data_IF_541666888798
#
_entry.id   IF_541666888798
#
_cell.length_a   1.000
_cell.length_b   1.000
_cell.length_c   1.000
_cell.angle_alpha   90.00
_cell.angle_beta   90.00
_cell.angle_gamma   90.00
#
_symmetry.space_group_name_H-M   'P 1'
#
loop_
_entity.id
_entity.type
_entity.pdbx_description
1 polymer ?
#
# COMPACT_ATOMS: atom_id res chain seq x y z
N UNK A 1 -34.85 74.50 9.02
CA UNK A 1 -35.38 72.77 8.92
C UNK A 1 -34.97 72.14 8.04
N UNK A 2 -33.80 71.07 8.83
CA UNK A 2 -32.95 70.32 7.56
C UNK A 2 -34.33 69.45 7.70
N UNK A 3 -34.63 69.22 6.51
CA UNK A 3 -35.70 67.68 6.40
C UNK A 3 -34.82 66.34 6.51
N UNK A 4 -34.62 65.99 7.48
CA UNK A 4 -33.72 64.80 8.00
C UNK A 4 -34.99 63.71 7.04
N UNK A 5 -34.51 62.94 6.42
CA UNK A 5 -35.04 61.70 5.17
C UNK A 5 -35.28 60.78 6.16
N UNK A 6 -36.82 60.15 6.36
CA UNK A 6 -37.30 59.07 7.29
C UNK A 6 -36.75 57.97 6.61
N UNK A 7 -36.23 58.12 5.12
CA UNK A 7 -35.97 56.87 4.76
C UNK A 7 -34.44 56.55 4.84
N UNK A 8 -33.42 57.62 4.94
CA UNK A 8 -32.14 57.61 5.56
C UNK A 8 -32.44 57.47 6.94
N UNK A 9 -33.13 57.56 7.94
CA UNK A 9 -33.28 56.94 9.24
C UNK A 9 -33.68 55.57 9.27
N UNK A 10 -34.32 54.94 8.02
CA UNK A 10 -34.80 53.66 8.02
C UNK A 10 -33.51 52.83 7.64
N UNK A 11 -32.93 53.50 7.10
CA UNK A 11 -31.65 52.61 6.69
C UNK A 11 -30.68 52.41 7.11
N UNK A 12 -30.36 53.13 8.10
CA UNK A 12 -29.46 53.13 8.96
C UNK A 12 -29.97 52.34 10.09
N UNK A 13 -31.32 52.34 10.77
CA UNK A 13 -31.87 51.05 11.64
C UNK A 13 -32.01 49.93 10.72
N UNK A 14 -32.38 50.20 9.69
CA UNK A 14 -31.72 48.28 9.23
C UNK A 14 -30.60 47.83 8.98
N UNK A 15 -29.35 48.81 8.77
CA UNK A 15 -28.39 48.28 8.59
C UNK A 15 -27.45 48.04 10.06
N UNK A 16 -27.98 48.76 11.49
CA UNK A 16 -27.79 48.29 12.56
C UNK A 16 -28.25 47.42 13.01
N UNK A 17 -29.33 46.91 12.54
CA UNK A 17 -30.23 45.08 12.73
C UNK A 17 -29.51 44.31 11.92
N UNK A 18 -28.66 44.23 10.41
CA UNK A 18 -27.92 43.18 10.18
C UNK A 18 -26.24 42.80 11.40
N UNK A 19 -25.84 43.82 11.90
CA UNK A 19 -24.27 43.70 12.60
C UNK A 19 -25.05 42.66 13.93
N UNK A 20 -26.00 42.63 14.51
CA UNK A 20 -25.87 42.24 15.90
C UNK A 20 -26.64 40.59 16.02
N UNK A 21 -26.71 39.89 14.75
CA UNK A 21 -27.00 38.59 14.45
C UNK A 21 -26.00 37.54 14.58
N UNK A 22 -24.00 38.10 14.52
CA UNK A 22 -23.74 36.63 14.44
C UNK A 22 -22.76 36.51 15.95
N UNK A 23 -23.90 35.41 16.77
CA UNK A 23 -22.81 35.04 18.07
C UNK A 23 -22.10 34.00 17.42
N UNK A 24 -20.73 34.20 18.17
CA UNK A 24 -19.73 33.23 17.31
C UNK A 24 -19.97 32.24 18.69
N UNK A 25 -19.93 30.87 17.94
CA UNK A 25 -20.03 29.67 18.98
C UNK A 25 -18.60 29.84 19.32
N UNK A 26 -18.64 29.85 20.53
CA UNK A 26 -17.27 29.72 21.78
C UNK A 26 -16.86 28.30 21.74
N UNK A 27 -16.30 27.35 21.00
CA UNK A 27 -15.50 25.99 21.12
C UNK A 27 -15.38 26.44 22.52
N UNK A 28 -16.21 25.48 23.26
CA UNK A 28 -15.89 25.12 24.80
C UNK A 28 -16.79 24.21 25.76
N UNK A 29 -16.55 23.72 26.25
CA UNK A 29 -17.52 23.05 27.20
C UNK A 29 -18.95 23.87 27.03
N UNK A 30 -20.10 23.18 26.87
CA UNK A 30 -21.14 23.61 26.97
C UNK A 30 -21.98 23.71 28.37
N UNK A 31 -20.84 22.80 29.00
CA UNK A 31 -21.56 22.81 30.74
C UNK A 31 -20.69 23.66 31.49
N UNK A 32 -20.75 24.64 32.66
CA UNK A 32 -19.81 25.02 33.38
C UNK A 32 -20.09 24.68 34.60
N UNK A 33 -19.76 23.52 35.30
CA UNK A 33 -19.47 22.91 36.79
C UNK A 33 -18.02 22.15 36.87
N UNK A 34 -17.54 22.95 38.17
CA UNK A 34 -16.35 22.98 38.56
C UNK A 34 -16.25 21.67 39.40
N UNK A 35 -17.40 20.61 39.13
CA UNK A 35 -17.32 19.43 39.82
C UNK A 35 -15.90 18.54 39.37
N UNK A 36 -15.06 17.92 40.25
CA UNK A 36 -13.71 17.26 39.68
C UNK A 36 -14.11 15.98 39.88
N UNK A 37 -14.29 15.21 38.86
CA UNK A 37 -14.44 13.56 39.05
C UNK A 37 -13.23 12.91 40.40
N UNK A 38 -14.48 11.65 40.24
CA UNK A 38 -13.15 10.65 41.41
C UNK A 38 -12.30 10.71 40.84
N UNK A 39 -11.09 9.75 41.25
CA UNK A 39 -10.26 9.16 40.30
C UNK A 39 -10.52 7.62 39.91
N UNK A 40 -9.71 7.50 38.73
CA UNK A 40 -10.04 6.01 38.35
C UNK A 40 -9.31 4.94 39.17
N UNK A 41 -10.23 3.52 39.61
CA UNK A 41 -9.85 2.71 40.29
C UNK A 41 -9.51 1.09 39.59
N UNK A 42 -8.87 0.39 40.76
CA UNK A 42 -8.45 -1.16 40.02
C UNK A 42 -7.97 -1.22 38.16
N UNK A 43 -6.92 -0.51 38.29
CA UNK A 43 -6.29 -0.01 37.08
C UNK A 43 -5.64 -1.47 37.02
N UNK A 44 -5.08 -1.80 36.28
CA UNK A 44 -4.64 -3.08 35.54
C UNK A 44 -3.64 -2.73 34.17
N UNK A 45 -2.41 -3.53 34.21
CA UNK A 45 -1.84 -3.24 32.87
C UNK A 45 -1.37 -4.53 32.02
N UNK A 46 -1.42 -3.93 30.86
CA UNK A 46 -1.19 -5.53 29.57
C UNK A 46 -0.49 -5.11 28.80
N UNK A 47 1.34 -5.20 29.20
CA UNK A 47 2.21 -4.85 28.66
C UNK A 47 1.89 -5.57 27.10
N UNK A 48 1.98 -5.04 25.95
CA UNK A 48 2.46 -5.59 24.25
C UNK A 48 3.29 -5.12 23.74
N UNK A 49 3.91 -5.45 22.57
CA UNK A 49 5.00 -5.30 21.60
C UNK A 49 4.95 -3.70 21.65
N UNK A 50 6.03 -2.82 22.15
CA UNK A 50 5.47 -1.12 21.91
C UNK A 50 4.77 -0.64 22.35
N UNK A 51 4.06 -1.23 23.48
CA UNK A 51 2.58 -0.69 23.77
C UNK A 51 2.36 -1.40 25.10
N UNK A 52 1.11 -0.55 25.66
CA UNK A 52 0.49 -1.56 27.13
C UNK A 52 -1.01 -0.90 26.66
N UNK A 53 -1.88 -1.85 27.18
CA UNK A 53 -3.12 -1.83 27.60
C UNK A 53 -3.39 -1.46 28.96
N UNK A 54 -4.13 -0.50 28.80
CA UNK A 54 -4.51 -0.19 30.76
C UNK A 54 -6.09 -0.27 30.96
N UNK A 55 -6.30 -1.31 31.48
CA UNK A 55 -8.30 -1.32 32.00
C UNK A 55 -8.16 -0.64 33.54
N UNK A 56 -9.51 -0.21 33.59
CA UNK A 56 -9.69 0.45 34.68
C UNK A 56 -11.13 0.37 35.27
N UNK A 57 -11.87 0.64 36.53
CA UNK A 57 -12.89 0.95 36.85
C UNK A 57 -12.95 2.23 36.97
N UNK A 58 -14.32 2.74 36.33
CA UNK A 58 -14.67 4.25 35.88
C UNK A 58 -15.02 4.61 37.87
N UNK A 59 -14.70 6.05 37.48
CA UNK A 59 -15.43 6.22 39.01
C UNK A 59 -17.05 6.93 38.56
N UNK A 60 -17.73 6.97 40.03
CA UNK A 60 -19.32 7.04 39.98
C UNK A 60 -19.89 8.66 39.62
N UNK A 61 -19.38 9.39 39.09
CA UNK A 61 -19.76 10.53 38.49
C UNK A 61 -21.03 10.60 37.18
N UNK A 62 -21.86 11.39 37.49
CA UNK A 62 -22.62 11.56 37.12
C UNK A 62 -21.72 12.47 35.58
N UNK A 63 -21.15 13.23 36.02
CA UNK A 63 -20.45 14.53 35.31
C UNK A 63 -19.74 14.07 34.44
N UNK A 64 -19.15 12.62 34.45
CA UNK A 64 -17.93 12.01 33.76
C UNK A 64 -17.86 12.11 31.94
N UNK A 65 -16.78 12.83 31.17
CA UNK A 65 -16.93 12.74 29.96
C UNK A 65 -16.42 11.71 29.47
N UNK A 66 -15.06 11.47 30.13
CA UNK A 66 -14.05 10.62 29.33
C UNK A 66 -12.77 10.58 30.73
N UNK A 67 -12.25 9.53 30.44
CA UNK A 67 -11.17 8.98 30.72
C UNK A 67 -9.75 9.36 29.85
N UNK A 68 -8.84 10.20 30.34
CA UNK A 68 -7.30 10.03 29.28
C UNK A 68 -6.37 9.39 30.27
N UNK A 69 -5.46 9.25 29.38
CA UNK A 69 -3.86 8.82 29.99
C UNK A 69 -3.19 9.64 28.90
N UNK A 70 -2.08 10.03 30.01
CA UNK A 70 -0.79 11.35 29.30
C UNK A 70 0.42 10.34 29.70
N UNK A 71 0.87 10.58 28.70
CA UNK A 71 2.59 9.77 28.80
C UNK A 71 3.53 10.48 27.70
N UNK A 72 5.10 9.93 28.14
CA UNK A 72 6.15 10.57 27.22
C UNK A 72 6.40 9.61 26.09
N UNK A 73 6.68 10.06 25.13
CA UNK A 73 7.85 8.73 24.20
C UNK A 73 9.27 9.43 24.54
N UNK A 74 10.10 8.40 24.03
CA UNK A 74 11.37 8.27 24.36
C UNK A 74 11.84 9.70 23.40
N UNK A 75 11.31 10.36 22.81
CA UNK A 75 11.67 11.04 21.63
C UNK A 75 11.30 12.38 22.48
N UNK A 76 10.61 12.36 23.77
CA UNK A 76 10.30 13.46 24.64
C UNK A 76 8.71 14.09 24.25
N UNK A 77 8.14 13.64 22.92
CA UNK A 77 6.63 14.17 22.38
C UNK A 77 5.65 13.17 23.40
N UNK A 78 4.66 14.62 23.89
CA UNK A 78 3.41 14.28 25.24
C UNK A 78 2.50 13.65 24.37
N UNK A 79 1.86 12.42 24.72
CA UNK A 79 0.78 11.53 24.44
C UNK A 79 -0.04 11.62 24.96
N UNK A 80 -1.40 11.76 24.29
CA UNK A 80 -2.66 11.66 25.33
C UNK A 80 -3.68 10.77 24.41
N UNK A 81 -3.90 10.16 25.22
CA UNK A 81 -5.24 8.97 24.69
C UNK A 81 -6.46 9.45 25.32
N UNK A 82 -7.55 9.11 24.61
CA UNK A 82 -9.07 9.01 25.91
C UNK A 82 -9.76 8.16 25.31
N UNK A 83 -10.71 7.40 26.24
CA UNK A 83 -12.00 6.59 26.16
C UNK A 83 -13.24 7.03 26.59
N UNK A 84 -14.05 7.11 26.08
CA UNK A 84 -15.42 7.49 26.87
C UNK A 84 -16.06 7.06 28.03
N UNK A 85 -16.50 8.00 29.04
CA UNK A 85 -17.31 7.33 30.04
C UNK A 85 -18.03 5.88 29.46
N UNK A 86 -18.20 5.27 28.42
CA UNK A 86 -18.78 4.40 28.22
C UNK A 86 -17.09 2.76 28.09
N UNK A 87 -16.05 3.45 27.73
CA UNK A 87 -15.02 2.25 28.01
C UNK A 87 -14.20 1.97 29.30
N UNK A 88 -13.38 1.48 29.22
CA UNK A 88 -12.85 1.09 30.48
C UNK A 88 -11.44 0.53 30.54
N UNK A 89 -10.70 1.08 29.04
CA UNK A 89 -9.52 0.97 28.56
C UNK A 89 -8.93 1.41 27.79
N UNK A 90 -7.49 1.98 27.55
CA UNK A 90 -6.89 2.88 27.48
C UNK A 90 -6.00 2.02 26.61
N UNK A 91 -5.40 2.39 25.01
CA UNK A 91 -4.14 1.36 24.69
C UNK A 91 -3.21 2.76 24.38
N UNK A 92 -2.04 2.97 25.06
CA UNK A 92 -0.87 3.43 24.95
C UNK A 92 0.74 2.99 24.25
N UNK A 93 0.70 3.86 23.47
CA UNK A 93 1.81 2.83 22.10
C UNK A 93 2.81 3.59 21.45
N UNK A 94 3.35 3.16 21.20
CA UNK A 94 4.72 4.52 20.42
C UNK A 94 6.04 4.15 21.27
N UNK A 95 6.03 3.28 22.52
CA UNK A 95 7.23 2.93 23.19
C UNK A 95 8.29 2.29 22.01
N UNK A 96 9.86 2.69 21.94
CA UNK A 96 10.75 2.10 20.87
C UNK A 96 11.63 1.57 22.15
N UNK A 97 11.78 1.05 23.08
CA UNK A 97 12.36 0.64 24.22
C UNK A 97 11.57 -0.35 25.40
N UNK A 98 12.09 -0.79 26.01
CA UNK A 98 11.26 -2.08 27.52
C UNK A 98 11.50 -1.46 28.52
N UNK A 99 11.85 -0.04 28.86
CA UNK A 99 11.81 0.28 30.24
C UNK A 99 10.52 0.84 30.64
N UNK A 100 10.58 0.63 32.02
CA UNK A 100 8.97 1.21 32.56
C UNK A 100 8.80 2.78 32.34
N UNK A 101 7.72 3.22 32.05
CA UNK A 101 7.89 4.46 31.39
C UNK A 101 5.98 4.92 32.33
N UNK A 102 6.53 5.87 33.01
CA UNK A 102 5.23 6.26 33.57
C UNK A 102 3.76 6.79 32.73
N UNK A 103 2.65 6.51 32.94
CA UNK A 103 1.83 6.68 32.34
C UNK A 103 0.48 7.62 33.46
N UNK A 104 0.22 8.82 33.61
CA UNK A 104 -0.70 9.35 34.07
C UNK A 104 -2.12 9.19 33.73
N UNK A 105 -2.92 8.63 34.55
CA UNK A 105 -4.80 8.42 34.00
C UNK A 105 -4.94 9.45 34.85
N UNK A 106 -6.56 10.17 34.05
CA UNK A 106 -7.36 11.34 34.79
C UNK A 106 -9.15 10.94 34.23
N UNK A 107 -9.89 10.72 35.22
CA UNK A 107 -11.28 11.58 34.95
C UNK A 107 -11.54 12.84 34.71
N UNK A 108 -12.42 12.69 33.35
CA UNK A 108 -12.27 14.45 32.81
C UNK A 108 -13.84 14.63 33.27
N UNK A 109 -14.44 15.55 33.24
CA UNK A 109 -15.98 16.06 33.43
C UNK A 109 -16.37 16.69 31.77
N UNK A 110 -17.29 16.89 32.25
CA UNK A 110 -18.02 17.68 30.46
C UNK A 110 -17.50 19.17 30.58
N UNK A 111 -17.13 19.17 31.96
CA UNK A 111 -16.59 20.45 31.65
C UNK A 111 -15.07 20.79 31.71
N UNK A 112 -14.56 19.35 31.36
CA UNK A 112 -13.23 19.51 31.43
C UNK A 112 -12.17 19.68 32.10
N UNK A 113 -13.01 19.15 33.41
CA UNK A 113 -12.37 19.78 34.82
C UNK A 113 -11.63 18.20 35.37
N UNK A 114 -10.22 17.79 35.24
CA UNK A 114 -10.09 16.91 35.54
C UNK A 114 -9.53 16.16 36.72
N UNK A 115 -9.42 15.26 37.32
CA UNK A 115 -9.01 14.82 38.66
C UNK A 115 -8.00 14.81 39.33
N UNK A 116 -7.49 14.39 40.27
CA UNK A 116 -6.04 14.23 40.88
C UNK A 116 -5.22 12.86 39.62
N UNK A 117 -4.52 12.72 39.13
CA UNK A 117 -4.15 12.05 38.11
C UNK A 117 -3.88 10.24 39.20
N UNK A 118 -3.96 9.14 38.57
CA UNK A 118 -3.25 7.73 39.23
C UNK A 118 -2.39 7.79 37.76
N UNK A 119 -0.99 7.46 39.03
CA UNK A 119 0.02 7.22 38.13
C UNK A 119 0.51 5.79 38.43
N UNK A 120 0.62 4.90 36.93
CA UNK A 120 0.94 3.77 36.93
C UNK A 120 2.23 3.75 36.35
N UNK A 121 2.75 2.45 36.10
CA UNK A 121 4.16 2.23 35.45
C UNK A 121 3.72 0.99 34.55
N UNK A 122 4.51 1.42 33.19
CA UNK A 122 4.13 -0.10 32.29
C UNK A 122 5.67 0.08 31.65
N UNK A 123 5.72 -1.25 31.28
CA UNK A 123 6.89 -2.20 30.66
C UNK A 123 6.43 -2.57 29.69
N UNK A 124 6.53 -2.12 28.20
CA UNK A 124 5.98 -2.66 26.88
C UNK A 124 7.31 -3.87 26.45
N UNK A 125 6.56 -4.85 25.90
CA UNK A 125 7.59 -5.90 25.20
C UNK A 125 8.01 -5.22 23.90
N UNK A 126 9.22 -5.77 23.40
CA UNK A 126 10.22 -4.74 22.76
C UNK A 126 10.09 -4.48 21.33
N UNK A 127 9.80 -3.58 21.07
CA UNK A 127 8.93 -3.11 19.24
C UNK A 127 9.43 -3.59 18.48
N UNK A 128 8.07 -3.73 17.37
CA UNK A 128 8.53 -4.80 16.52
C UNK A 128 9.57 -4.33 15.42
N UNK A 129 9.78 -3.22 15.51
CA UNK A 129 10.86 -2.74 14.40
C UNK A 129 12.04 -3.70 14.56
N UNK A 130 12.47 -4.11 15.91
CA UNK A 130 13.72 -5.11 16.08
C UNK A 130 13.48 -6.66 15.42
N UNK A 131 12.32 -6.95 15.35
CA UNK A 131 12.18 -8.31 15.09
C UNK A 131 12.61 -8.89 13.62
N UNK A 132 11.71 -7.27 12.87
CA UNK A 132 12.00 -6.99 11.12
C UNK A 132 13.29 -6.76 11.13
N UNK A 133 13.89 -5.73 11.60
CA UNK A 133 15.59 -5.62 11.74
C UNK A 133 15.98 -7.07 11.46
N UNK A 134 15.62 -7.88 12.57
CA UNK A 134 16.73 -9.17 12.59
C UNK A 134 16.53 -10.10 11.40
N UNK A 135 15.41 -10.31 10.79
CA UNK A 135 14.83 -10.76 9.81
C UNK A 135 15.05 -10.08 8.43
N UNK A 136 15.62 -8.82 8.40
CA UNK A 136 15.85 -8.30 6.85
C UNK A 136 16.76 -8.29 6.27
N UNK A 137 16.49 -9.15 4.77
CA UNK A 137 17.44 -9.82 3.68
C UNK A 137 17.62 -8.17 2.82
N UNK A 138 18.57 -7.80 2.73
CA UNK A 138 18.60 -6.70 1.59
C UNK A 138 19.50 -7.57 0.37
N UNK A 139 18.44 -7.61 -1.09
CA UNK A 139 19.45 -8.35 -1.82
C UNK A 139 19.26 -7.00 -2.91
N UNK A 140 20.72 -7.13 -4.51
CA UNK A 140 20.33 -6.81 -5.65
C UNK A 140 19.12 -6.74 -5.99
N UNK A 141 18.50 -6.17 -6.64
CA UNK A 141 17.03 -6.68 -7.60
C UNK A 141 17.18 -5.75 -8.94
N UNK A 142 16.51 -6.13 -9.85
CA UNK A 142 16.16 -5.36 -10.91
C UNK A 142 16.54 -3.57 -10.56
N UNK A 143 17.01 -2.68 -11.70
CA UNK A 143 17.14 -1.13 -11.30
C UNK A 143 17.34 -0.65 -9.40
N UNK A 144 17.21 -1.56 -8.37
CA UNK A 144 17.21 -1.35 -7.60
C UNK A 144 17.92 -2.66 -6.20
N UNK A 145 16.95 -2.77 -5.25
CA UNK A 145 17.22 -3.72 -4.24
C UNK A 145 16.02 -4.34 -4.06
N UNK A 146 15.78 -5.64 -3.19
CA UNK A 146 14.41 -6.30 -2.79
C UNK A 146 15.25 -6.53 -1.46
N UNK A 147 13.97 -6.16 -0.39
CA UNK A 147 13.91 -6.69 0.82
C UNK A 147 13.20 -7.48 1.41
N UNK A 148 13.54 -8.54 1.84
CA UNK A 148 12.69 -9.52 2.35
C UNK A 148 12.87 -9.31 4.30
N UNK A 149 11.46 -9.84 5.01
CA UNK A 149 11.36 -9.79 6.78
C UNK A 149 10.20 -10.00 6.93
N UNK A 150 10.12 -10.40 8.03
CA UNK A 150 8.75 -10.54 8.33
C UNK A 150 8.32 -10.14 9.93
N UNK A 151 6.85 -9.54 10.03
CA UNK A 151 6.52 -8.71 10.52
C UNK A 151 5.29 -9.36 11.18
N UNK A 152 5.74 -10.26 12.48
CA UNK A 152 4.12 -10.87 12.73
C UNK A 152 3.26 -9.97 13.13
N UNK A 153 3.53 -8.91 14.00
CA UNK A 153 2.82 -7.76 14.51
C UNK A 153 1.65 -6.81 13.71
N UNK A 154 1.88 -7.39 12.63
CA UNK A 154 1.57 -6.24 11.38
C UNK A 154 1.56 -4.98 11.86
N UNK A 155 2.60 -4.48 12.09
CA UNK A 155 3.40 -3.12 12.80
C UNK A 155 3.28 -1.65 11.45
N UNK A 156 2.65 -0.87 11.59
CA UNK A 156 3.38 -0.40 10.51
C UNK A 156 4.35 0.22 10.36
N UNK A 157 5.41 -0.03 9.40
CA UNK A 157 6.47 0.53 9.53
C UNK A 157 6.94 1.04 7.93
N UNK A 158 8.39 1.49 8.09
CA UNK A 158 9.23 2.14 6.74
C UNK A 158 10.32 1.56 6.79
N UNK A 159 10.55 0.98 5.70
CA UNK A 159 12.07 0.26 5.03
C UNK A 159 12.36 1.45 4.88
N UNK A 160 13.45 2.67 5.47
CA UNK A 160 14.26 3.80 4.59
C UNK A 160 15.64 3.15 4.48
N UNK A 161 15.72 3.44 3.19
CA UNK A 161 17.16 3.36 1.97
C UNK A 161 17.68 4.50 1.83
N UNK A 162 19.03 4.65 2.41
CA UNK A 162 20.07 5.47 1.87
C UNK A 162 21.19 4.74 1.14
N UNK A 163 22.15 6.01 0.23
CA UNK A 163 22.76 5.78 -0.85
C UNK A 163 24.15 6.57 0.04
N UNK A 164 25.54 5.84 -0.27
CA UNK A 164 26.68 6.26 0.15
C UNK A 164 27.00 7.67 -1.43
N UNK A 165 27.16 8.63 -0.92
CA UNK A 165 27.28 9.63 -2.00
C UNK A 165 28.48 10.34 -1.16
N UNK A 166 29.68 10.77 -1.86
CA UNK A 166 30.74 11.80 -1.36
C UNK A 166 31.24 11.44 -0.06
N UNK A 167 31.06 10.14 0.57
CA UNK A 167 31.17 10.05 2.12
C UNK A 167 30.37 9.76 2.79
N UNK A 168 29.19 10.52 2.46
CA UNK A 168 27.56 10.43 3.15
C UNK A 168 26.39 9.39 3.06
N UNK A 169 25.98 9.14 3.85
CA UNK A 169 24.93 8.20 3.30
C UNK A 169 23.71 9.42 3.38
N UNK A 170 23.24 9.49 1.84
CA UNK A 170 22.38 10.71 2.02
C UNK A 170 20.82 9.39 1.50
N UNK A 171 19.23 10.11 1.95
CA UNK A 171 18.17 9.18 1.82
C UNK A 171 17.80 9.47 0.27
N UNK A 172 18.05 8.24 -0.20
CA UNK A 172 16.97 7.42 -1.78
C UNK A 172 15.52 8.66 -1.26
N UNK A 173 14.96 8.79 -2.88
CA UNK A 173 13.10 8.94 -2.47
C UNK A 173 12.34 7.79 -2.67
N UNK A 174 12.91 6.65 -2.03
CA UNK A 174 12.14 5.38 -2.12
C UNK A 174 12.76 4.31 -1.31
N UNK A 175 11.50 4.70 -0.07
CA UNK A 175 11.34 3.85 1.13
C UNK A 175 10.18 3.13 0.96
N UNK A 176 9.94 1.95 1.71
CA UNK A 176 8.94 0.95 1.68
C UNK A 176 8.09 1.47 2.83
N UNK A 177 6.83 1.54 2.87
CA UNK A 177 5.61 1.63 3.72
C UNK A 177 4.94 0.45 3.52
N UNK A 178 4.78 -0.23 4.46
CA UNK A 178 3.84 -1.41 4.70
C UNK A 178 3.52 -1.90 6.17
N UNK A 179 2.85 -3.05 6.60
CA UNK A 179 1.95 -3.77 7.59
C UNK A 179 2.04 -5.07 7.36
N UNK A 180 2.27 -5.40 6.07
CA UNK A 180 2.41 -7.11 5.37
C UNK A 180 3.22 -7.70 6.48
N UNK A 181 2.46 -8.36 6.51
CA UNK A 181 3.07 -10.18 7.64
C UNK A 181 4.46 -10.51 7.02
N UNK A 182 4.44 -10.84 5.27
CA UNK A 182 5.40 -11.52 4.56
C UNK A 182 6.02 -9.91 3.90
N UNK A 183 6.89 -9.50 3.85
CA UNK A 183 7.85 -8.60 3.28
C UNK A 183 8.67 -8.73 1.68
N UNK A 184 8.12 -8.80 1.04
CA UNK A 184 9.14 -9.38 -0.49
C UNK A 184 8.62 -7.78 -1.30
N UNK A 185 9.17 -6.97 -0.74
CA UNK A 185 9.29 -5.70 -1.53
C UNK A 185 10.11 -5.25 -2.33
N UNK A 186 11.02 -4.59 -3.08
CA UNK A 186 11.55 -3.92 -4.20
C UNK A 186 11.80 -2.43 -4.31
N UNK A 187 12.52 -1.48 -4.16
CA UNK A 187 13.34 -0.34 -4.45
C UNK A 187 13.75 -0.16 -5.98
N UNK A 188 13.49 0.68 -6.98
CA UNK A 188 13.55 0.73 -8.21
C UNK A 188 14.13 1.78 -8.35
N UNK A 189 15.30 2.27 -9.50
CA UNK A 189 15.51 3.49 -9.70
C UNK A 189 16.70 4.05 -9.38
N UNK A 190 17.52 3.02 -9.28
CA UNK A 190 19.15 3.26 -8.75
C UNK A 190 19.78 2.64 -9.63
N UNK A 191 20.90 3.54 -9.43
CA UNK A 191 22.38 2.96 -10.48
C UNK A 191 22.48 1.47 -10.51
N UNK A 192 23.33 0.66 -11.37
CA UNK A 192 23.60 -0.56 -11.71
C UNK A 192 25.08 -0.42 -11.31
N UNK A 193 25.88 0.47 -10.75
CA UNK A 193 26.71 0.19 -10.19
C UNK A 193 26.76 0.07 -8.86
N UNK A 194 28.17 -0.49 -8.26
CA UNK A 194 28.28 -1.22 -7.30
C UNK A 194 28.34 -0.07 -6.32
N UNK A 195 27.46 -0.22 -5.38
CA UNK A 195 27.18 0.88 -4.12
C UNK A 195 26.81 1.01 -2.59
N UNK A 196 27.22 1.38 -1.86
CA UNK A 196 26.87 1.26 -0.45
C UNK A 196 25.37 1.86 0.10
N UNK A 197 25.05 0.99 1.01
CA UNK A 197 23.75 0.88 1.24
C UNK A 197 23.60 1.12 2.40
N UNK A 198 22.66 2.06 3.57
CA UNK A 198 22.66 1.94 4.72
C UNK A 198 20.84 1.86 5.00
N UNK A 199 20.41 0.79 5.39
CA UNK A 199 18.93 0.71 5.55
C UNK A 199 18.66 0.86 6.87
N UNK A 200 17.55 1.05 7.74
CA UNK A 200 17.30 1.01 8.85
C UNK A 200 15.50 1.36 8.91
N UNK A 201 15.07 0.52 9.92
CA UNK A 201 13.57 0.47 10.04
C UNK A 201 12.99 1.49 10.77
N UNK A 202 11.64 2.29 10.59
CA UNK A 202 11.33 2.94 11.47
C UNK A 202 9.59 3.17 11.23
N UNK A 203 9.34 3.06 12.78
CA UNK A 203 7.57 2.78 13.12
C UNK A 203 7.27 4.74 12.80
N UNK A 204 6.29 4.53 13.16
CA UNK A 204 4.72 5.96 12.81
C UNK A 204 5.45 7.04 14.27
N UNK A 205 6.21 6.56 14.91
CA UNK A 205 6.38 7.14 16.69
C UNK A 205 7.55 7.65 16.09
N UNK A 206 8.57 7.16 14.91
CA UNK A 206 10.39 7.88 14.81
C UNK A 206 10.86 6.79 16.10
N UNK A 207 10.73 5.63 16.10
CA UNK A 207 11.55 4.95 16.96
C UNK A 207 12.02 3.80 15.35
N UNK A 208 13.67 4.24 15.74
CA UNK A 208 14.21 3.94 15.02
C UNK A 208 15.76 2.36 15.28
N UNK A 209 15.47 1.52 14.61
CA UNK A 209 16.57 0.62 14.76
C UNK A 209 17.96 1.09 14.34
N UNK A 210 19.25 0.08 14.29
CA UNK A 210 20.25 0.44 13.81
C UNK A 210 20.13 -0.02 12.82
N UNK A 211 21.36 0.25 12.38
CA UNK A 211 21.29 0.64 10.64
C UNK A 211 22.07 -0.65 9.74
N UNK A 212 21.53 -1.54 9.21
CA UNK A 212 22.26 -2.31 8.13
C UNK A 212 23.21 -2.14 6.78
N UNK A 213 24.10 -1.94 6.95
CA UNK A 213 24.93 -1.82 5.63
C UNK A 213 24.99 -2.75 4.99
N UNK A 214 25.14 -2.56 3.71
CA UNK A 214 25.36 -3.55 2.45
C UNK A 214 25.66 -2.93 1.43
N UNK A 215 26.90 -3.52 0.59
CA UNK A 215 27.62 -3.22 -0.59
C UNK A 215 26.65 -4.26 -1.98
N UNK A 216 25.71 -3.56 -2.33
CA UNK A 216 25.38 -4.18 -3.05
C UNK A 216 25.02 -3.40 -4.56
N UNK A 217 25.30 -4.75 -6.00
CA UNK A 217 25.47 -4.08 -7.22
C UNK A 217 23.63 -4.26 -8.02
N UNK A 218 22.68 -3.03 -8.10
CA UNK A 218 21.53 -3.27 -8.63
C UNK A 218 22.36 -4.16 -10.13
N UNK A 219 20.68 -4.79 -10.25
CA UNK A 219 20.76 -5.50 -11.87
C UNK A 219 20.34 -4.87 -12.75
N UNK A 220 20.93 -4.66 -14.32
CA UNK A 220 20.62 -3.56 -15.12
C UNK A 220 19.18 -4.14 -14.91
N UNK A 221 18.21 -3.13 -15.64
CA UNK A 221 17.09 -3.52 -16.36
C UNK A 221 16.70 -2.28 -17.38
N UNK A 222 16.45 -2.73 -18.69
CA UNK A 222 15.54 -1.37 -19.69
C UNK A 222 14.41 -2.02 -20.40
N UNK A 223 13.54 -1.47 -21.23
CA UNK A 223 12.73 -2.07 -21.85
C UNK A 223 12.87 -2.46 -23.33
N UNK A 224 12.23 -3.84 -23.24
CA UNK A 224 12.74 -4.62 -24.11
C UNK A 224 11.67 -3.97 -25.16
N UNK A 225 12.31 -3.41 -27.00
CA UNK A 225 11.73 -3.07 -27.42
C UNK A 225 10.19 -3.58 -28.08
N UNK A 226 9.06 -3.11 -27.66
CA UNK A 226 7.75 -3.57 -28.53
C UNK A 226 7.82 -3.89 -30.21
N UNK A 227 8.78 -2.98 -31.31
CA UNK A 227 8.98 -3.48 -32.50
C UNK A 227 9.40 -4.53 -32.46
N UNK A 228 10.46 -5.40 -31.62
CA UNK A 228 10.92 -6.71 -31.59
C UNK A 228 10.09 -8.09 -31.56
N UNK A 229 8.76 -7.79 -31.10
CA UNK A 229 7.78 -8.51 -30.63
C UNK A 229 7.38 -9.09 -31.91
N UNK A 230 6.94 -10.27 -31.90
CA UNK A 230 6.24 -10.83 -33.07
C UNK A 230 5.54 -12.03 -32.27
N UNK A 231 4.08 -12.45 -32.84
CA UNK A 231 3.15 -13.43 -32.52
C UNK A 231 4.06 -14.77 -33.16
N UNK A 232 3.60 -15.64 -32.47
CA UNK A 232 3.82 -17.23 -32.28
C UNK A 232 2.78 -17.91 -32.25
N UNK A 233 2.62 -18.59 -32.84
CA UNK A 233 1.24 -19.52 -32.70
C UNK A 233 1.80 -21.10 -32.97
N UNK A 234 1.95 -21.69 -31.83
CA UNK A 234 2.31 -23.01 -31.85
C UNK A 234 1.44 -23.87 -31.47
N UNK A 235 1.23 -25.08 -31.59
CA UNK A 235 0.26 -26.27 -31.77
C UNK A 235 -0.50 -25.86 -30.06
N UNK A 236 -1.60 -25.62 -29.83
CA UNK A 236 -1.84 -25.93 -28.57
C UNK A 236 -2.42 -24.86 -28.24
N UNK A 237 -1.97 -23.49 -28.53
CA UNK A 237 -1.95 -21.89 -28.03
C UNK A 237 -3.68 -21.62 -28.27
N UNK A 238 -4.02 -20.99 -27.75
CA UNK A 238 -5.36 -20.80 -28.04
C UNK A 238 -5.75 -19.85 -28.79
N UNK A 239 -6.60 -20.29 -29.97
CA UNK A 239 -7.17 -19.37 -30.83
C UNK A 239 -8.44 -17.85 -30.19
N UNK A 240 -7.74 -17.27 -30.98
CA UNK A 240 -8.83 -15.72 -30.50
C UNK A 240 -10.56 -15.90 -30.81
N UNK A 241 -11.13 -14.78 -30.36
CA UNK A 241 -12.51 -14.70 -30.27
C UNK A 241 -12.63 -14.44 -31.48
N UNK A 242 -12.16 -13.24 -32.20
CA UNK A 242 -12.62 -12.38 -33.53
C UNK A 242 -11.02 -12.21 -33.80
N UNK A 243 -11.07 -12.22 -34.99
CA UNK A 243 -10.03 -12.08 -36.27
C UNK A 243 -9.03 -10.97 -36.11
N UNK A 244 -9.89 -9.69 -35.24
CA UNK A 244 -9.20 -8.56 -35.50
C UNK A 244 -8.90 -8.30 -34.01
N UNK A 245 -8.83 -9.48 -32.67
CA UNK A 245 -8.80 -9.62 -31.09
C UNK A 245 -7.14 -10.43 -31.24
N UNK A 246 -6.41 -10.10 -32.29
CA UNK A 246 -5.04 -11.15 -32.32
C UNK A 246 -3.81 -10.91 -31.18
N UNK A 247 -3.04 -11.45 -31.18
CA UNK A 247 -1.79 -11.61 -30.25
C UNK A 247 -1.48 -10.63 -30.22
N UNK A 248 -0.95 -9.84 -31.59
CA UNK A 248 -0.93 -8.77 -32.11
C UNK A 248 -0.90 -7.04 -31.14
N UNK A 249 -2.16 -7.38 -31.25
CA UNK A 249 -3.03 -6.36 -30.34
C UNK A 249 -2.51 -5.99 -28.93
N UNK A 250 -1.70 -7.18 -27.97
CA UNK A 250 -0.66 -6.99 -27.07
C UNK A 250 0.92 -6.05 -26.91
N UNK A 251 0.74 -5.44 -28.08
CA UNK A 251 1.99 -3.85 -28.25
C UNK A 251 1.42 -3.55 -29.45
N UNK A 252 0.28 -2.48 -29.94
CA UNK A 252 0.24 -1.84 -30.85
C UNK A 252 0.25 -0.15 -30.17
N UNK A 253 -0.02 -0.02 -28.84
CA UNK A 253 0.33 0.88 -27.85
C UNK A 253 -1.01 1.42 -27.71
N UNK A 254 -2.22 0.76 -28.08
CA UNK A 254 -3.28 1.04 -27.09
C UNK A 254 -4.73 0.18 -26.25
N UNK A 255 -4.41 0.48 -25.53
CA UNK A 255 -5.10 0.13 -24.30
C UNK A 255 -6.31 0.21 -23.97
N UNK A 256 -7.00 0.72 -24.54
CA UNK A 256 -8.30 1.33 -24.21
C UNK A 256 -9.45 0.78 -25.24
N UNK A 257 -9.09 0.68 -26.62
CA UNK A 257 -10.19 0.72 -27.59
C UNK A 257 -10.32 -0.79 -27.76
N UNK A 258 -11.79 -0.95 -28.00
CA UNK A 258 -12.09 -1.79 -29.32
C UNK A 258 -11.94 -1.70 -30.21
N UNK A 259 -11.43 -3.03 -31.41
CA UNK A 259 -11.23 -4.33 -30.77
C UNK A 259 -9.17 -4.46 -30.23
N UNK A 260 -8.87 -3.05 -30.14
CA UNK A 260 -7.39 -3.26 -29.57
C UNK A 260 -7.14 -4.44 -28.36
N UNK A 261 -7.22 -5.65 -28.46
CA UNK A 261 -7.63 -6.41 -27.14
C UNK A 261 -6.71 -8.01 -27.90
N UNK A 262 -5.97 -8.92 -27.36
CA UNK A 262 -5.55 -10.31 -27.12
C UNK A 262 -7.16 -11.03 -26.60
N UNK A 263 -8.12 -11.50 -27.36
CA UNK A 263 -9.30 -11.58 -26.49
C UNK A 263 -9.38 -13.69 -26.94
N UNK A 264 -8.38 -14.13 -25.95
CA UNK A 264 -9.04 -15.83 -26.42
C UNK A 264 -10.32 -16.05 -26.78
N UNK A 265 -10.81 -17.49 -26.62
CA UNK A 265 -12.34 -17.92 -26.89
C UNK A 265 -12.72 -17.98 -25.22
N UNK A 266 -14.15 -17.20 -25.09
CA UNK A 266 -14.68 -17.50 -24.06
C UNK A 266 -15.30 -18.57 -23.40
N UNK A 267 -15.80 -19.40 -24.55
CA UNK A 267 -16.33 -20.75 -24.45
C UNK A 267 -15.62 -21.72 -24.41
N UNK A 268 -14.55 -21.58 -24.12
CA UNK A 268 -13.48 -22.93 -23.55
C UNK A 268 -12.92 -22.82 -22.38
N UNK A 269 -13.04 -23.30 -21.68
CA UNK A 269 -13.64 -23.44 -20.03
C UNK A 269 -11.96 -24.34 -19.22
N UNK A 270 -11.46 -24.57 -20.17
CA UNK A 270 -9.34 -24.87 -20.02
C UNK A 270 -8.65 -23.94 -19.53
N UNK A 271 -7.78 -23.80 -19.62
CA UNK A 271 -6.69 -22.76 -18.95
C UNK A 271 -6.48 -22.38 -19.90
N UNK A 272 -5.98 -21.63 -20.76
CA UNK A 272 -5.91 -20.63 -22.55
C UNK A 272 -4.72 -20.04 -21.82
N UNK A 273 -3.52 -20.12 -23.38
CA UNK A 273 -2.56 -19.50 -23.45
C UNK A 273 -2.11 -19.14 -24.84
N UNK A 274 -1.46 -17.89 -24.94
CA UNK A 274 -1.04 -17.28 -26.00
C UNK A 274 0.98 -17.68 -25.96
N UNK A 275 1.46 -17.38 -27.41
CA UNK A 275 2.98 -17.15 -27.62
C UNK A 275 3.23 -15.89 -28.34
N UNK A 276 4.52 -15.46 -27.89
CA UNK A 276 4.96 -14.39 -28.56
C UNK A 276 6.45 -14.75 -28.33
N UNK A 277 6.91 -13.76 -29.55
CA UNK A 277 8.86 -13.73 -29.62
C UNK A 277 9.09 -12.42 -28.97
N UNK A 278 9.75 -12.18 -28.43
CA UNK A 278 10.34 -10.90 -27.94
C UNK A 278 11.73 -10.27 -28.73
N UNK A 279 12.41 -11.06 -29.73
CA UNK A 279 12.98 -10.50 -31.20
C UNK A 279 14.20 -10.69 -30.16
N UNK A 280 14.42 -10.73 -28.81
CA UNK A 280 15.73 -10.52 -28.18
C UNK A 280 15.86 -11.82 -26.75
N UNK A 281 17.39 -12.44 -26.67
CA UNK A 281 17.55 -13.00 -25.41
C UNK A 281 17.44 -12.45 -24.21
N UNK A 282 17.17 -12.67 -23.43
CA UNK A 282 17.46 -11.44 -22.21
C UNK A 282 16.62 -12.44 -21.17
N UNK A 283 17.77 -11.97 -19.70
CA UNK A 283 17.62 -12.03 -18.73
C UNK A 283 15.97 -11.46 -17.84
N UNK A 284 15.01 -11.66 -18.23
CA UNK A 284 13.58 -10.89 -17.89
C UNK A 284 13.83 -10.31 -16.56
N UNK A 285 13.38 -9.12 -16.20
CA UNK A 285 13.04 -8.58 -14.78
C UNK A 285 11.26 -8.34 -14.05
N UNK A 286 10.90 -8.63 -15.34
CA UNK A 286 8.56 -8.07 -14.99
C UNK A 286 8.89 -8.08 -16.18
N UNK A 287 7.00 -8.14 -16.60
CA UNK A 287 6.00 -7.86 -17.19
C UNK A 287 5.38 -6.84 -16.66
N UNK A 288 4.62 -5.99 -17.66
CA UNK A 288 3.75 -4.78 -16.79
C UNK A 288 2.48 -5.53 -18.76
N UNK A 289 1.63 -5.44 -17.62
CA UNK A 289 0.03 -6.06 -18.29
C UNK A 289 -0.91 -4.45 -18.25
N UNK A 290 -1.29 -4.30 -19.42
CA UNK A 290 -2.21 -3.74 -19.18
C UNK A 290 -3.88 -4.79 -20.29
N UNK A 291 -4.76 -4.83 -18.84
CA UNK A 291 -5.82 -5.38 -19.39
C UNK A 291 -6.83 -4.89 -19.65
N UNK A 292 -7.64 -5.70 -20.91
CA UNK A 292 -8.60 -4.60 -21.58
C UNK A 292 -9.86 -4.17 -20.57
N UNK A 293 -9.75 -2.68 -20.45
CA UNK A 293 -11.05 -1.49 -19.90
C UNK A 293 -12.03 -2.19 -20.29
N UNK A 294 -12.93 -3.24 -20.13
CA UNK A 294 -14.71 -3.35 -20.61
C UNK A 294 -15.34 -2.44 -20.22
N UNK A 295 -16.25 -1.90 -21.31
CA UNK A 295 -16.88 -1.02 -21.26
C UNK A 295 -18.29 -0.93 -20.74
N UNK A 296 -18.44 -0.97 -18.91
CA UNK A 296 -19.84 -1.14 -18.43
C UNK A 296 -20.72 0.24 -18.70
N UNK A 297 -21.81 0.26 -17.75
CA UNK A 297 -23.04 1.25 -17.65
C UNK A 297 -21.98 2.65 -17.05
N UNK A 298 -21.55 1.73 -15.88
CA UNK A 298 -20.69 2.72 -15.24
C UNK A 298 -19.04 3.21 -15.58
N UNK A 299 -18.71 2.94 -17.23
CA UNK A 299 -17.92 3.17 -17.39
C UNK A 299 -16.93 1.73 -17.40
N UNK A 300 -15.47 2.24 -17.75
CA UNK A 300 -14.74 1.35 -18.17
C UNK A 300 -13.67 0.90 -16.67
N UNK A 301 -13.65 -0.76 -16.97
CA UNK A 301 -13.34 -1.54 -16.01
C UNK A 301 -12.24 -2.18 -16.48
N UNK A 302 -11.27 -2.47 -15.33
CA UNK A 302 -10.11 -3.48 -15.75
C UNK A 302 -9.82 -4.53 -14.92
N UNK A 303 -10.86 -4.97 -13.89
CA UNK A 303 -10.89 -6.66 -13.13
C UNK A 303 -12.27 -6.88 -13.34
N UNK A 304 -13.04 -7.29 -14.69
CA UNK A 304 -13.83 -8.01 -15.52
C UNK A 304 -13.53 -8.10 -16.18
N UNK A 305 -14.61 -9.38 -16.19
CA UNK A 305 -14.66 -10.52 -17.53
C UNK A 305 -13.22 -11.44 -17.99
N UNK A 306 -12.78 -11.21 -19.06
CA UNK A 306 -11.58 -12.38 -18.95
C UNK A 306 -10.47 -11.30 -18.76
N UNK A 307 -10.39 -10.40 -18.19
CA UNK A 307 -8.83 -9.95 -17.44
C UNK A 307 -8.91 -10.95 -16.79
N UNK A 308 -7.04 -11.07 -16.66
CA UNK A 308 -6.33 -11.88 -16.22
C UNK A 308 -6.29 -11.36 -14.16
N UNK A 309 -6.76 -13.06 -14.02
CA UNK A 309 -6.82 -12.86 -12.40
C UNK A 309 -5.61 -14.15 -11.74
N UNK A 310 -5.84 -14.95 -12.07
CA UNK A 310 -4.98 -15.97 -11.82
C UNK A 310 -4.38 -16.56 -12.95
N UNK A 311 -2.69 -16.33 -12.88
CA UNK A 311 -2.51 -16.49 -14.45
C UNK A 311 -0.44 -17.06 -14.18
N UNK A 312 0.11 -17.56 -15.19
CA UNK A 312 1.51 -17.98 -15.26
C UNK A 312 1.98 -17.09 -16.40
N UNK A 313 3.56 -17.35 -16.44
CA UNK A 313 4.05 -16.37 -17.65
C UNK A 313 5.44 -17.31 -17.48
N UNK A 314 5.56 -17.32 -18.77
CA UNK A 314 6.55 -18.88 -19.18
C UNK A 314 7.64 -18.19 -20.50
N UNK A 315 8.52 -18.71 -20.51
CA UNK A 315 9.84 -18.22 -20.72
C UNK A 315 10.63 -19.37 -21.35
N UNK A 316 11.29 -19.43 -22.73
CA UNK A 316 11.86 -20.74 -23.78
C UNK A 316 13.25 -18.96 -24.50
N UNK A 317 14.18 -20.15 -24.59
CA UNK A 317 15.08 -19.46 -25.82
C UNK A 317 14.24 -20.28 -27.17
N UNK A 318 14.37 -21.80 -26.82
CA UNK A 318 13.80 -22.22 -28.36
C UNK A 318 12.53 -23.03 -28.02
N UNK A 319 11.48 -22.55 -28.03
CA UNK A 319 10.38 -23.17 -28.02
C UNK A 319 10.14 -24.66 -28.79
N UNK A 320 9.26 -25.85 -28.21
CA UNK A 320 9.45 -26.56 -29.02
C UNK A 320 8.34 -26.76 -30.12
N UNK A 321 8.30 -27.32 -31.50
CA UNK A 321 7.85 -27.51 -32.63
C UNK A 321 6.34 -28.18 -31.83
N UNK A 322 6.29 -29.13 -31.38
CA UNK A 322 4.95 -29.68 -30.87
C UNK A 322 3.93 -28.79 -29.95
N UNK A 323 4.09 -27.65 -29.60
CA UNK A 323 3.60 -26.64 -28.74
C UNK A 323 4.05 -26.81 -27.49
N UNK A 324 4.54 -28.07 -26.83
CA UNK A 324 4.31 -28.47 -25.53
C UNK A 324 5.42 -27.67 -24.68
N UNK A 325 5.20 -27.87 -23.30
CA UNK A 325 5.84 -27.25 -22.22
C UNK A 325 7.28 -27.43 -21.95
N UNK A 326 8.00 -28.34 -22.90
CA UNK A 326 9.40 -28.73 -22.63
C UNK A 326 10.30 -27.70 -23.08
N UNK A 327 11.08 -27.19 -22.25
CA UNK A 327 12.36 -26.57 -22.48
C UNK A 327 11.84 -25.57 -21.86
N UNK A 328 10.57 -24.83 -21.71
CA UNK A 328 9.82 -24.13 -21.01
C UNK A 328 10.45 -23.85 -19.35
N UNK A 329 10.79 -22.56 -18.90
CA UNK A 329 10.71 -22.55 -17.24
C UNK A 329 9.71 -21.36 -16.99
N UNK A 330 8.83 -21.77 -16.26
CA UNK A 330 7.83 -20.55 -14.95
C UNK A 330 8.82 -19.60 -14.38
N UNK A 331 8.52 -18.30 -14.94
CA UNK A 331 9.06 -16.80 -14.60
C UNK A 331 8.36 -16.24 -13.41
N UNK A 332 6.76 -16.85 -13.47
CA UNK A 332 6.32 -16.25 -12.48
C UNK A 332 4.38 -16.80 -12.21
N UNK A 333 4.01 -16.87 -11.09
CA UNK A 333 2.73 -16.99 -10.81
C UNK A 333 1.80 -15.90 -10.11
N UNK A 334 1.02 -15.59 -10.65
CA UNK A 334 0.44 -14.16 -10.24
C UNK A 334 -1.21 -14.46 -9.63
N UNK A 335 -1.73 -13.48 -8.55
CA UNK A 335 -2.67 -13.56 -8.65
C UNK A 335 -3.10 -12.05 -8.58
N UNK A 336 -3.63 -11.48 -9.30
CA UNK A 336 -4.28 -10.11 -9.62
C UNK A 336 -5.36 -9.44 -8.68
N UNK A 337 -4.69 -8.71 -8.09
CA UNK A 337 -5.58 -8.45 -6.64
C UNK A 337 -5.74 -6.36 -6.93
N UNK A 338 -7.30 -5.88 -6.93
CA UNK A 338 -7.81 -4.78 -6.47
C UNK A 338 -7.06 -3.88 -5.12
N UNK A 339 -6.19 -3.00 -5.58
CA UNK A 339 -6.02 -2.16 -4.67
C UNK A 339 -7.27 -1.96 -3.67
N UNK A 340 -7.94 -1.61 -3.92
CA UNK A 340 -9.63 -1.86 -2.86
C UNK A 340 -9.49 -2.18 -1.91
N UNK A 341 -9.39 -3.60 -2.48
CA UNK A 341 -10.13 -5.14 -2.07
C UNK A 341 -11.49 -5.03 -2.30
N UNK A 342 -11.79 -4.42 -3.43
CA UNK A 342 -13.38 -4.34 -3.26
C UNK A 342 -14.20 -5.73 -4.05
N UNK A 343 -14.76 -5.89 -4.14
CA UNK A 343 -15.82 -7.07 -4.32
C UNK A 343 -15.61 -6.86 -6.22
N UNK A 344 -16.00 -8.16 -6.50
CA UNK A 344 -15.64 -8.47 -8.13
C UNK A 344 -17.22 -7.65 -8.69
N UNK A 345 -16.98 -6.45 -9.74
CA UNK A 345 -18.07 -5.71 -10.59
C UNK A 345 -18.10 -4.15 -9.70
N UNK A 346 -17.42 -4.41 -8.70
CA UNK A 346 -17.29 -2.76 -7.97
C UNK A 346 -15.73 -2.58 -8.72
N UNK A 347 -15.26 -1.27 -8.83
CA UNK A 347 -13.93 -1.04 -9.24
C UNK A 347 -14.00 1.24 -8.75
N UNK A 348 -13.12 0.84 -8.05
CA UNK A 348 -12.55 2.68 -7.01
C UNK A 348 -12.10 2.98 -8.10
N UNK A 349 -11.73 4.45 -7.82
CA UNK A 349 -11.07 5.00 -8.79
C UNK A 349 -9.44 5.19 -8.27
N UNK A 350 -9.12 4.39 -6.84
CA UNK A 350 -7.61 3.69 -7.35
C UNK A 350 -7.21 2.73 -7.65
N UNK A 351 -8.47 1.85 -7.95
CA UNK A 351 -8.20 0.64 -8.56
C UNK A 351 -8.25 0.82 -10.12
N UNK A 352 -8.87 1.89 -10.55
CA UNK A 352 -8.89 2.32 -12.19
C UNK A 352 -7.42 2.65 -12.58
N UNK A 353 -7.09 4.09 -11.30
CA UNK A 353 -5.61 4.32 -11.61
C UNK A 353 -4.19 3.21 -11.47
N UNK A 354 -4.71 2.66 -10.37
CA UNK A 354 -3.33 1.53 -10.96
C UNK A 354 -3.28 0.37 -11.92
N UNK A 355 -4.14 -0.11 -12.44
CA UNK A 355 -4.55 -0.71 -13.48
C UNK A 355 -4.27 -0.62 -14.82
N UNK A 356 -4.79 1.30 -15.22
CA UNK A 356 -4.30 2.37 -16.19
C UNK A 356 -2.99 2.53 -16.40
N UNK A 357 -2.32 2.34 -15.14
CA UNK A 357 -1.14 2.66 -15.47
C UNK A 357 -0.20 1.28 -15.73
N UNK A 358 -0.35 -0.06 -15.88
CA UNK A 358 -0.40 -0.82 -16.06
C UNK A 358 0.39 -1.72 -14.91
N UNK A 359 -0.28 -2.62 -14.57
CA UNK A 359 0.12 -3.77 -13.81
C UNK A 359 1.64 -4.37 -14.16
N UNK A 360 2.39 -4.32 -13.16
CA UNK A 360 3.65 -4.73 -12.54
C UNK A 360 4.15 -5.88 -12.46
N UNK A 361 4.24 -7.23 -12.90
CA UNK A 361 4.82 -8.49 -12.60
C UNK A 361 6.24 -8.80 -12.42
N UNK A 362 6.96 -8.65 -11.34
CA UNK A 362 8.04 -9.24 -11.47
C UNK A 362 8.28 -10.38 -11.32
N UNK A 363 9.48 -11.07 -12.14
CA UNK A 363 10.17 -12.70 -12.44
C UNK A 363 11.05 -12.28 -11.06
N UNK A 364 11.59 -13.71 -10.89
CA UNK A 364 12.48 -14.19 -9.75
C UNK A 364 13.91 -14.09 -10.51
N UNK A 365 14.40 -13.21 -9.62
CA UNK A 365 15.79 -12.90 -9.80
C UNK A 365 17.03 -14.52 -9.99
N UNK A 366 17.65 -14.70 -10.86
CA UNK A 366 18.42 -15.37 -11.46
C UNK A 366 17.71 -16.27 -12.25
N UNK A 367 16.84 -16.51 -13.11
CA UNK A 367 16.01 -17.27 -13.94
C UNK A 367 17.00 -16.78 -15.57
N UNK A 368 17.75 -18.14 -15.85
CA UNK A 368 17.94 -18.28 -17.52
C UNK A 368 17.73 -17.06 -18.70
N UNK A 369 18.32 -16.81 -19.41
CA UNK A 369 18.13 -15.94 -20.40
C UNK A 369 16.98 -16.81 -21.10
N UNK A 370 16.02 -15.62 -21.99
CA UNK A 370 14.96 -16.38 -22.72
C UNK A 370 14.68 -15.64 -23.39
N UNK A 371 13.76 -15.83 -24.71
CA UNK A 371 13.40 -14.83 -26.06
C UNK A 371 12.21 -15.27 -26.29
N UNK A 372 11.28 -16.31 -25.69
CA UNK A 372 10.12 -16.23 -25.58
C UNK A 372 9.41 -16.69 -24.85
N UNK A 373 8.00 -15.74 -24.51
CA UNK A 373 6.98 -15.71 -23.67
C UNK A 373 5.60 -16.34 -23.57
N UNK A 374 5.22 -17.04 -22.85
CA UNK A 374 3.62 -17.56 -23.20
C UNK A 374 2.98 -17.22 -21.68
N UNK A 375 1.74 -16.24 -21.57
CA UNK A 375 0.76 -16.31 -21.07
C UNK A 375 0.16 -16.72 -20.99
N UNK A 376 -0.28 -17.43 -19.58
CA UNK A 376 -1.25 -19.10 -19.26
C UNK A 376 -2.34 -18.23 -18.03
N UNK A 377 -3.77 -17.78 -18.77
CA UNK A 377 -4.50 -17.52 -17.90
C UNK A 377 -4.83 -19.11 -17.28
N UNK A 378 -5.40 -19.07 -15.64
CA UNK A 378 -5.80 -20.17 -15.21
C UNK A 378 -6.97 -19.57 -14.75
N UNK A 379 -7.49 -18.78 -14.10
CA UNK A 379 -8.47 -17.70 -14.25
C UNK A 379 -8.67 -16.79 -14.46
N UNK A 380 -10.13 -15.68 -14.85
CA UNK A 380 -10.21 -14.39 -14.95
C UNK A 380 -10.74 -13.86 -13.91
N UNK A 381 -11.26 -12.35 -13.90
CA UNK A 381 -12.39 -12.03 -13.19
C UNK A 381 -13.32 -12.28 -12.95
N UNK A 382 -13.45 -13.16 -14.29
CA UNK A 382 -15.42 -13.79 -14.29
C UNK A 382 -15.41 -14.74 -13.60
N UNK A 383 -14.50 -15.31 -13.57
CA UNK A 383 -14.45 -17.15 -12.97
C UNK A 383 -14.18 -18.05 -14.00
N UNK A 384 -13.77 -18.01 -15.34
CA UNK A 384 -13.53 -18.54 -16.70
C UNK A 384 -11.72 -18.68 -16.69
N UNK A 385 -11.44 -18.54 -18.03
CA UNK A 385 -10.07 -19.29 -18.12
C UNK A 385 -9.66 -18.37 -19.54
N UNK A 386 -10.51 -17.78 -20.18
CA UNK A 386 -10.38 -16.68 -21.36
C UNK A 386 -9.44 -15.89 -21.12
N UNK A 387 -8.45 -14.88 -21.85
CA UNK A 387 -7.60 -13.80 -21.27
C UNK A 387 -8.17 -12.22 -22.49
N UNK A 388 -8.32 -11.17 -21.91
CA UNK A 388 -8.32 -10.11 -22.39
C UNK A 388 -7.46 -9.12 -21.78
N UNK A 389 -6.42 -9.29 -23.20
CA UNK A 389 -5.01 -8.69 -22.66
C UNK A 389 -5.09 -7.40 -24.05
N UNK A 390 -4.54 -6.13 -23.18
CA UNK A 390 -4.63 -4.98 -24.21
C UNK A 390 -3.65 -4.53 -24.65
N UNK A 391 -2.55 -4.30 -23.91
CA UNK A 391 -0.66 -4.46 -23.83
C UNK A 391 -0.42 -5.03 -23.20
N UNK A 392 0.86 -5.18 -23.49
CA UNK A 392 2.21 -5.98 -22.40
C UNK A 392 3.59 -5.11 -23.05
N UNK A 393 4.55 -4.70 -21.94
CA UNK A 393 5.58 -4.45 -22.03
C UNK A 393 6.69 -5.36 -20.98
N UNK A 394 7.39 -5.90 -21.39
CA UNK A 394 8.14 -6.36 -20.98
C UNK A 394 9.98 -5.75 -20.98
N UNK A 395 10.23 -6.23 -19.72
CA UNK A 395 12.06 -5.56 -19.26
C UNK A 395 13.01 -6.39 -18.87
N UNK A 396 14.52 -6.52 -18.32
CA UNK A 396 14.94 -7.26 -18.46
C UNK A 396 16.27 -6.55 -19.07
N UNK A 397 17.44 -7.63 -19.08
CA UNK A 397 18.75 -6.96 -19.24
C UNK A 397 19.09 -8.46 -20.71
N UNK A 398 18.92 -7.32 -21.58
CA UNK A 398 19.11 -8.58 -23.26
C UNK A 398 20.94 -8.56 -23.91
N UNK A 399 21.99 -7.95 -22.58
CA UNK A 399 23.21 -7.84 -22.77
C UNK A 399 24.32 -9.13 -22.90
#
# INVERSE_FOLDING_TARGET
MKKINKNLLLLLLSTVAFFSGCKQDTIGPLENSTTVPGQVSNVSVTNGPGNATLTFSLPNDKDLLYVKAVYNLSNGQEMEVKSSYYGNSLLVEGFGDTNEHEVKIYAVSRSEVASAPYVIKVKPLENPIWGVYRSLKAVADFGGLNFKATNPSKADLSIEVFVQSKGKYVPTSKNIYTAAIDIDQSVRGLDTLTQKFAIRIRDRWLNYTDTLFATLKPLYETTIPKSTYKEVILPGDSPQEYSNTGVSKMWDGNIIDWPSVCLTKPGVLVPQWVTFDLGKLATLSRIVIWNYPEYLNAGRTYYYGGNLKEFEVWGTDSPPADGSYNNWVLLGKYNSQKPSKSAYGVQTSEDYAFANAGISYNFAVGLKKVRYLRIKSINNWQGTTFMSVSEVQVYGDPR
#
